data_IF_051694501920
#
_entry.id   IF_051694501920
#
_cell.length_a   1.000
_cell.length_b   1.000
_cell.length_c   1.000
_cell.angle_alpha   90.00
_cell.angle_beta   90.00
_cell.angle_gamma   90.00
#
_symmetry.space_group_name_H-M   'P 1'
#
loop_
_entity.id
_entity.type
_entity.pdbx_description
1 polymer ?
#
# COMPACT_ATOMS: atom_id res chain seq x y z
N UNK A 1 34.27 6.10 6.80
CA UNK A 1 32.94 6.23 5.67
C UNK A 1 32.29 5.36 6.25
N UNK A 2 30.81 5.59 6.35
CA UNK A 2 29.65 4.41 7.15
C UNK A 2 28.90 4.53 6.02
N UNK A 3 29.27 4.66 4.55
CA UNK A 3 28.62 3.43 3.86
C UNK A 3 29.47 2.49 2.72
N UNK A 4 29.08 1.29 2.93
CA UNK A 4 29.81 -0.29 2.35
C UNK A 4 29.63 -0.60 1.11
N UNK A 5 30.69 -0.48 0.03
CA UNK A 5 30.70 -0.60 -1.02
C UNK A 5 30.94 -1.83 -1.71
N UNK A 6 30.48 -2.74 -2.39
CA UNK A 6 30.18 -4.06 -3.29
C UNK A 6 30.24 -3.53 -4.77
N UNK A 7 31.41 -4.40 -5.37
CA UNK A 7 31.47 -3.91 -7.13
C UNK A 7 30.94 -5.18 -7.18
N UNK A 8 30.02 -5.15 -7.89
CA UNK A 8 28.91 -6.43 -8.55
C UNK A 8 28.80 -6.48 -9.78
N UNK A 9 28.80 -7.31 -10.51
CA UNK A 9 28.19 -7.58 -12.49
C UNK A 9 27.07 -8.71 -12.12
N UNK A 10 25.56 -7.79 -12.23
CA UNK A 10 24.24 -8.92 -12.47
C UNK A 10 24.59 -9.35 -13.46
N UNK A 11 24.93 -9.15 -14.79
CA UNK A 11 25.16 -9.35 -15.78
C UNK A 11 25.77 -11.22 -15.53
N UNK A 12 27.23 -11.26 -15.22
CA UNK A 12 27.94 -12.01 -15.48
C UNK A 12 27.63 -13.02 -13.66
N UNK A 13 27.35 -12.83 -12.79
CA UNK A 13 26.75 -13.09 -11.70
C UNK A 13 28.25 -12.58 -10.91
N UNK A 14 28.85 -11.81 -10.92
CA UNK A 14 29.79 -11.47 -9.77
C UNK A 14 29.68 -10.84 -8.72
N UNK A 15 30.26 -11.60 -7.49
CA UNK A 15 30.10 -10.66 -6.00
C UNK A 15 28.35 -10.64 -5.38
N UNK A 16 27.57 -11.32 -6.19
CA UNK A 16 26.50 -11.40 -5.53
C UNK A 16 25.83 -11.54 -4.13
N UNK A 17 27.08 -13.13 -4.15
CA UNK A 17 27.60 -13.83 -2.62
C UNK A 17 27.88 -12.57 -1.32
N UNK A 18 28.99 -11.73 -2.29
CA UNK A 18 29.51 -10.58 -1.55
C UNK A 18 28.60 -9.60 -0.90
N UNK A 19 27.96 -8.87 -2.02
CA UNK A 19 26.36 -8.18 -1.59
C UNK A 19 25.53 -8.90 -0.67
N UNK A 20 24.86 -10.13 -0.86
CA UNK A 20 24.36 -10.74 0.03
C UNK A 20 24.81 -10.80 1.26
N UNK A 21 25.89 -10.91 1.75
CA UNK A 21 27.00 -11.18 3.40
C UNK A 21 26.46 -9.57 3.65
N UNK A 22 26.93 -8.40 2.40
CA UNK A 22 26.96 -7.31 2.94
C UNK A 22 25.38 -6.58 4.24
N UNK A 23 24.76 -7.23 3.12
CA UNK A 23 23.20 -6.76 3.32
C UNK A 23 23.10 -7.66 4.70
N UNK A 24 23.54 -9.13 5.18
CA UNK A 24 22.82 -9.73 6.44
C UNK A 24 23.56 -8.69 7.41
N UNK A 25 25.03 -8.85 7.06
CA UNK A 25 26.02 -7.84 8.44
C UNK A 25 25.47 -6.68 8.53
N UNK A 26 25.18 -5.83 7.66
CA UNK A 26 23.95 -4.38 8.11
C UNK A 26 22.67 -4.43 9.08
N UNK A 27 21.80 -5.28 8.39
CA UNK A 27 20.71 -6.03 9.18
C UNK A 27 21.09 -6.64 10.67
N UNK A 28 22.27 -7.21 10.72
CA UNK A 28 22.69 -7.41 12.00
C UNK A 28 23.12 -6.46 12.94
N UNK A 29 23.49 -5.26 12.37
CA UNK A 29 23.78 -4.01 13.26
C UNK A 29 22.84 -3.15 13.59
N UNK A 30 21.72 -3.08 12.45
CA UNK A 30 20.81 -2.38 13.12
C UNK A 30 19.76 -3.08 13.60
N UNK A 31 20.00 -4.50 14.05
CA UNK A 31 18.68 -5.10 15.14
C UNK A 31 17.50 -4.99 15.23
N UNK A 32 16.96 -5.20 13.70
CA UNK A 32 15.78 -5.39 12.49
C UNK A 32 14.82 -6.52 13.79
N UNK A 33 13.86 -5.96 13.87
CA UNK A 33 12.59 -6.46 15.28
C UNK A 33 11.49 -6.45 14.77
N UNK A 34 10.93 -7.43 14.54
CA UNK A 34 9.31 -7.55 14.50
C UNK A 34 8.83 -8.46 15.38
N UNK A 35 7.45 -8.05 16.14
CA UNK A 35 6.84 -8.62 16.91
C UNK A 35 5.49 -9.41 15.64
N UNK A 36 5.62 -10.82 15.71
CA UNK A 36 4.43 -11.66 14.74
C UNK A 36 3.13 -11.88 15.90
N UNK A 37 3.16 -11.74 16.97
CA UNK A 37 2.19 -12.17 17.90
C UNK A 37 0.84 -10.86 18.37
N UNK A 38 1.34 -9.76 17.83
CA UNK A 38 0.32 -8.64 17.26
C UNK A 38 -0.85 -9.11 16.24
N UNK A 39 -1.69 -7.99 16.18
CA UNK A 39 -2.47 -7.40 14.38
C UNK A 39 -1.50 -7.12 13.35
N UNK A 40 -2.24 -7.21 12.51
CA UNK A 40 -0.97 -7.13 10.78
C UNK A 40 -1.23 -5.66 10.95
N UNK A 41 0.15 -5.16 10.95
CA UNK A 41 0.12 -3.43 10.44
C UNK A 41 1.37 -3.99 9.06
N UNK A 42 0.87 -2.58 8.58
CA UNK A 42 2.08 -2.65 7.18
C UNK A 42 1.35 -1.80 5.89
N UNK A 43 2.18 -1.65 5.29
CA UNK A 43 1.93 -0.99 3.61
C UNK A 43 1.69 -1.70 2.13
N UNK A 44 0.74 -1.08 1.72
CA UNK A 44 0.57 -1.55 0.15
C UNK A 44 1.68 -0.77 -0.86
N UNK A 45 2.06 -1.75 -1.60
CA UNK A 45 2.85 -1.80 -2.49
C UNK A 45 2.63 -1.72 -3.61
N UNK A 46 1.44 -1.86 -4.04
CA UNK A 46 0.22 -1.76 -5.67
C UNK A 46 -1.01 -2.34 -4.99
N UNK A 47 -1.78 -1.89 -5.94
CA UNK A 47 -2.95 -2.64 -5.55
C UNK A 47 -3.45 -1.98 -7.35
N UNK A 48 -4.53 -3.23 -7.54
CA UNK A 48 -5.37 -3.29 -9.12
C UNK A 48 -6.39 -3.57 -8.93
N UNK A 49 -7.56 -3.64 -10.36
CA UNK A 49 -9.07 -4.00 -10.52
C UNK A 49 -8.58 -4.99 -11.15
N UNK A 50 -8.95 -6.25 -10.85
CA UNK A 50 -8.62 -7.76 -11.50
C UNK A 50 -10.26 -8.37 -11.99
N UNK A 51 -10.94 -8.46 -13.58
CA UNK A 51 -12.05 -8.72 -13.80
C UNK A 51 -12.69 -9.60 -12.97
N UNK A 52 -11.43 -10.59 -12.67
CA UNK A 52 -12.08 -12.43 -11.85
C UNK A 52 -12.12 -11.87 -10.72
N UNK A 53 -11.31 -11.69 -9.99
CA UNK A 53 -10.89 -11.48 -8.80
C UNK A 53 -11.51 -10.31 -7.70
N UNK A 54 -11.86 -8.96 -8.38
CA UNK A 54 -12.51 -8.15 -7.77
C UNK A 54 -11.14 -6.91 -7.42
N UNK A 55 -10.99 -6.19 -6.71
CA UNK A 55 -10.28 -5.39 -6.09
C UNK A 55 -8.64 -6.26 -5.27
N UNK A 56 -7.22 -5.95 -5.87
CA UNK A 56 -6.72 -7.08 -5.47
C UNK A 56 -5.28 -5.89 -5.38
N UNK A 57 -4.64 -6.41 -3.95
CA UNK A 57 -3.67 -5.35 -3.42
C UNK A 57 -2.76 -6.41 -2.80
N UNK A 58 -1.43 -5.99 -3.08
CA UNK A 58 -0.85 -6.26 -2.92
C UNK A 58 0.34 -5.78 -1.26
N UNK A 59 0.27 -6.45 -0.72
CA UNK A 59 0.70 -5.97 0.91
C UNK A 59 1.82 -5.84 1.49
N UNK A 60 2.54 -4.69 2.19
CA UNK A 60 3.65 -5.43 2.89
C UNK A 60 3.61 -5.83 4.33
N UNK A 61 3.84 -6.78 5.49
CA UNK A 61 3.78 -6.96 6.71
C UNK A 61 4.36 -6.54 7.33
N UNK A 62 4.39 -5.69 8.41
CA UNK A 62 5.69 -4.80 8.97
C UNK A 62 5.71 -5.63 10.22
N UNK A 63 4.51 -5.45 10.84
CA UNK A 63 4.32 -6.00 12.15
C UNK A 63 2.96 -7.02 12.16
N UNK A 64 3.23 -7.89 13.13
CA UNK A 64 1.93 -8.63 13.19
C UNK A 64 2.01 -9.72 12.54
N UNK A 65 0.62 -10.72 12.51
CA UNK A 65 0.23 -11.73 11.74
C UNK A 65 -0.87 -11.53 10.86
N UNK A 66 -0.69 -11.48 9.56
CA UNK A 66 -2.10 -11.08 9.03
C UNK A 66 -2.86 -12.67 8.80
N UNK A 67 -3.84 -13.14 8.80
CA UNK A 67 -4.38 -14.06 8.69
C UNK A 67 -5.67 -14.02 7.43
N UNK A 68 -5.76 -14.93 7.15
CA UNK A 68 -7.55 -15.18 6.36
C UNK A 68 -8.50 -15.05 6.57
N UNK A 69 -9.52 -14.14 6.71
CA UNK A 69 -10.50 -13.91 7.40
C UNK A 69 -11.12 -12.56 8.16
N UNK A 70 -9.16 -11.96 7.89
CA UNK A 70 -9.16 -10.80 9.20
C UNK A 70 -9.94 -9.86 8.54
N UNK A 71 -10.90 -9.02 9.22
CA UNK A 71 -11.29 -7.78 8.87
C UNK A 71 -9.88 -6.33 9.28
N UNK A 72 -10.01 -5.80 8.01
CA UNK A 72 -9.15 -5.30 7.30
C UNK A 72 -9.48 -3.44 6.71
N UNK A 73 -8.56 -2.53 7.26
CA UNK A 73 -8.87 -1.37 6.90
C UNK A 73 -7.65 -0.89 6.32
N UNK A 74 -7.58 -0.47 4.90
CA UNK A 74 -6.61 -0.13 4.10
C UNK A 74 -6.69 1.39 3.84
N UNK A 75 -5.85 2.53 4.16
CA UNK A 75 -6.52 4.05 3.89
C UNK A 75 -7.29 4.46 4.36
N UNK A 76 -8.06 4.17 2.95
CA UNK A 76 -9.41 4.75 2.98
C UNK A 76 -10.60 3.75 2.82
N UNK A 77 -10.15 2.62 2.09
CA UNK A 77 -10.66 1.27 1.79
C UNK A 77 -10.98 0.24 2.95
N UNK A 78 -11.57 -0.62 3.27
CA UNK A 78 -12.55 -1.68 4.13
C UNK A 78 -12.39 -2.83 3.16
N UNK A 79 -12.51 -3.83 4.23
CA UNK A 79 -13.12 -5.42 4.19
C UNK A 79 -12.43 -6.74 4.65
N UNK A 80 -12.61 -7.36 4.30
CA UNK A 80 -12.76 -8.82 4.61
C UNK A 80 -11.45 -9.23 3.72
N UNK A 81 -10.06 -9.99 4.49
CA UNK A 81 -9.18 -10.95 3.43
C UNK A 81 -9.91 -11.83 3.38
N UNK A 82 -10.22 -12.46 2.03
CA UNK A 82 -10.69 -13.62 1.53
C UNK A 82 -9.78 -14.76 1.29
N UNK A 83 -9.19 -14.10 0.03
CA UNK A 83 -7.91 -15.13 -0.56
C UNK A 83 -6.39 -14.46 -0.33
N UNK A 84 -5.58 -14.70 0.01
CA UNK A 84 -3.89 -14.57 0.30
C UNK A 84 -2.94 -15.56 -0.30
N UNK A 85 -2.26 -14.92 -1.10
CA UNK A 85 -1.82 -15.26 -1.90
C UNK A 85 0.13 -14.48 -1.95
N UNK A 86 1.10 -15.81 -2.01
CA UNK A 86 2.25 -15.09 -1.40
C UNK A 86 3.17 -14.48 -2.98
N UNK A 87 4.47 -14.24 -2.83
CA UNK A 87 5.48 -13.70 -3.88
C UNK A 87 5.63 -14.70 -4.94
N UNK A 88 5.19 -16.11 -4.90
CA UNK A 88 5.56 -17.28 -5.92
C UNK A 88 3.92 -17.80 -5.88
N UNK A 89 3.26 -17.39 -5.72
CA UNK A 89 1.87 -17.29 -6.48
C UNK A 89 1.84 -18.85 -5.94
N UNK A 90 1.60 -18.96 -4.67
CA UNK A 90 1.35 -20.25 -4.01
C UNK A 90 0.36 -19.67 -2.49
N UNK A 91 -1.29 -20.15 -2.44
CA UNK A 91 -1.78 -19.66 -1.50
C UNK A 91 -1.58 -20.31 -0.16
N UNK A 92 -1.28 -19.19 0.91
CA UNK A 92 -1.51 -19.51 2.14
C UNK A 92 -2.24 -18.73 2.89
N UNK A 93 -1.69 -18.94 4.06
CA UNK A 93 -3.22 -18.75 5.16
C UNK A 93 -2.57 -17.77 6.09
N UNK A 94 -1.95 -17.34 6.49
CA UNK A 94 -0.73 -17.08 7.27
C UNK A 94 0.51 -15.92 6.36
N UNK A 95 0.84 -14.26 6.88
CA UNK A 95 1.78 -14.06 6.42
C UNK A 95 2.28 -13.39 7.80
N UNK A 96 3.61 -13.22 7.63
CA UNK A 96 4.33 -13.07 8.86
C UNK A 96 4.78 -11.76 8.46
N UNK A 97 5.83 -10.99 9.52
CA UNK A 97 6.30 -9.83 9.17
C UNK A 97 7.41 -10.08 8.60
N UNK A 98 7.64 -8.78 7.31
CA UNK A 98 8.94 -9.31 6.28
C UNK A 98 8.09 -9.96 5.01
N UNK A 99 7.07 -10.46 5.18
CA UNK A 99 6.38 -11.16 3.87
C UNK A 99 5.48 -10.46 3.09
N UNK A 100 5.80 -10.52 2.00
CA UNK A 100 4.95 -9.43 0.69
C UNK A 100 3.56 -10.43 0.37
N UNK A 101 2.38 -9.84 0.56
CA UNK A 101 1.39 -10.93 0.13
C UNK A 101 0.30 -10.20 -0.62
N UNK A 102 -0.19 -10.97 -1.63
CA UNK A 102 -1.25 -10.31 -2.53
C UNK A 102 -2.58 -10.77 -2.02
N UNK A 103 -3.54 -9.75 -1.38
CA UNK A 103 -4.76 -10.02 -0.68
C UNK A 103 -5.82 -10.19 -1.69
N UNK A 104 -7.21 -10.76 -1.48
CA UNK A 104 -8.32 -9.61 -1.64
C UNK A 104 -9.32 -9.65 -1.34
N UNK A 105 -10.63 -8.95 -1.97
CA UNK A 105 -11.63 -9.15 -0.70
C UNK A 105 -11.87 -7.83 -0.31
N UNK A 106 -11.52 -6.91 -0.19
CA UNK A 106 -11.76 -5.16 -0.06
C UNK A 106 -12.54 -4.73 -0.36
N UNK A 107 -13.22 -3.28 -0.46
CA UNK A 107 -14.63 -2.81 -1.40
C UNK A 107 -14.33 -2.12 -2.41
N UNK A 108 -12.71 -1.64 -2.83
CA UNK A 108 -12.53 -0.63 -3.51
C UNK A 108 -10.76 -1.23 -3.49
N UNK A 109 -10.36 -0.64 -4.24
CA UNK A 109 -8.56 -0.43 -4.82
C UNK A 109 -8.26 0.73 -4.08
N UNK A 110 -7.38 0.28 -3.20
CA UNK A 110 -6.45 1.18 -2.51
C UNK A 110 -5.74 2.37 -3.16
N UNK A 111 -4.82 3.29 -2.44
CA UNK A 111 -3.67 4.12 -2.83
C UNK A 111 -2.56 2.90 -2.77
N UNK A 112 -1.35 3.24 -3.25
CA UNK A 112 -0.18 2.72 -3.50
C UNK A 112 0.20 3.25 -2.06
N UNK A 113 1.50 3.00 -1.63
CA UNK A 113 1.64 3.63 -0.07
C UNK A 113 1.17 3.81 1.07
N UNK A 114 -0.50 3.26 1.36
CA UNK A 114 -1.24 3.35 1.94
C UNK A 114 -1.10 2.39 2.92
N UNK A 115 -1.43 3.10 4.39
CA UNK A 115 -1.42 1.79 5.55
C UNK A 115 -2.58 1.00 6.07
N UNK A 116 -1.76 -0.06 6.05
CA UNK A 116 -2.93 -1.20 6.70
C UNK A 116 -2.90 -1.24 8.05
N UNK A 117 -4.07 -1.62 9.20
CA UNK A 117 -4.29 -2.05 10.30
C UNK A 117 -5.48 -3.52 9.90
N UNK A 118 -4.74 -4.62 10.94
CA UNK A 118 -5.78 -5.66 11.01
C UNK A 118 -6.99 -5.18 12.33
N UNK A 119 -7.91 -5.16 12.50
CA UNK A 119 -8.54 -5.07 13.49
C UNK A 119 -9.74 -6.68 14.14
N UNK A 120 -10.00 -6.57 15.46
CA UNK A 120 -10.63 -7.51 16.15
C UNK A 120 -11.84 -7.72 15.14
N UNK A 121 -12.78 -6.93 15.08
CA UNK A 121 -14.65 -6.50 14.67
C UNK A 121 -14.29 -6.06 13.61
N UNK A 122 -15.24 -6.81 12.46
CA UNK A 122 -15.73 -6.45 11.35
C UNK A 122 -16.42 -4.80 11.44
N UNK A 123 -17.22 -4.87 12.41
CA UNK A 123 -18.18 -3.71 12.70
C UNK A 123 -17.22 -2.07 13.10
N UNK A 124 -16.09 -2.62 13.93
CA UNK A 124 -15.02 -1.41 14.17
C UNK A 124 -14.19 -0.80 13.26
N UNK A 125 -13.99 -2.16 12.05
CA UNK A 125 -12.89 -2.36 10.80
C UNK A 125 -13.74 -1.14 9.82
N UNK A 126 -15.38 -1.70 9.67
CA UNK A 126 -15.99 -1.01 8.94
C UNK A 126 -16.41 0.08 9.29
N UNK A 127 -16.64 0.79 10.57
CA UNK A 127 -17.09 2.28 11.07
C UNK A 127 -15.71 2.98 10.81
N UNK A 128 -14.43 2.57 11.44
CA UNK A 128 -13.17 3.40 10.75
C UNK A 128 -12.85 3.66 9.61
N UNK A 129 -13.52 2.77 8.58
CA UNK A 129 -12.89 2.83 7.33
C UNK A 129 -13.75 3.97 6.63
N UNK A 130 -15.34 3.48 6.62
CA UNK A 130 -16.06 4.55 6.62
C UNK A 130 -16.26 5.98 7.07
N UNK A 131 -15.76 6.63 8.06
CA UNK A 131 -15.41 7.50 8.36
C UNK A 131 -14.05 7.91 8.16
N UNK A 132 -13.35 7.38 7.34
CA UNK A 132 -11.39 7.83 6.68
C UNK A 132 -12.12 8.52 5.28
N UNK A 133 -12.70 7.28 4.81
CA UNK A 133 -13.47 7.29 3.53
C UNK A 133 -14.44 8.98 3.20
N UNK A 134 -15.53 8.94 4.39
CA UNK A 134 -16.14 10.40 4.06
C UNK A 134 -15.17 11.50 4.37
N UNK A 135 -13.96 11.71 5.35
CA UNK A 135 -13.39 12.56 5.77
C UNK A 135 -12.47 13.17 4.26
N UNK A 136 -11.88 11.85 3.90
CA UNK A 136 -10.90 11.86 2.30
C UNK A 136 -11.97 12.62 1.24
N UNK A 137 -13.53 12.27 1.21
CA UNK A 137 -13.80 12.61 0.16
C UNK A 137 -14.36 14.02 0.16
N UNK A 138 -14.61 14.53 1.39
CA UNK A 138 -14.60 16.14 2.60
C UNK A 138 -13.64 17.08 1.85
N UNK A 139 -12.06 16.73 2.19
CA UNK A 139 -11.38 17.01 1.67
C UNK A 139 -10.60 17.28 0.22
N UNK A 140 -11.05 16.28 -0.27
CA UNK A 140 -11.12 16.42 -1.53
C UNK A 140 -12.32 17.26 -2.50
N UNK A 141 -13.25 17.66 -1.84
CA UNK A 141 -14.54 18.56 -2.27
C UNK A 141 -13.83 20.35 -1.75
N UNK A 142 -13.22 20.02 -0.44
CA UNK A 142 -12.62 21.32 0.01
C UNK A 142 -11.74 22.24 -1.02
N UNK A 143 -10.82 20.80 -1.45
CA UNK A 143 -9.48 21.06 -2.63
C UNK A 143 -9.97 21.55 -3.95
N UNK A 144 -11.61 21.72 -4.39
CA UNK A 144 -11.94 21.41 -5.79
C UNK A 144 -11.96 23.56 -5.08
N UNK A 145 -11.37 24.25 -5.94
CA UNK A 145 -11.47 25.72 -5.78
C UNK A 145 -12.53 26.00 -6.12
N UNK A 146 -13.49 26.53 -5.45
CA UNK A 146 -15.32 27.12 -5.79
C UNK A 146 -14.30 28.45 -6.49
N UNK A 147 -15.05 28.43 -8.08
CA UNK A 147 -15.16 29.31 -8.91
C UNK A 147 -15.93 30.46 -8.54
N UNK A 148 -16.16 31.17 -8.03
CA UNK A 148 -16.35 32.32 -7.60
C UNK A 148 -16.86 33.27 -8.85
N UNK A 149 -17.79 34.36 -8.57
CA UNK A 149 -17.89 35.13 -10.02
C UNK A 149 -17.04 36.38 -9.82
N UNK A 150 -16.37 36.49 -8.92
CA UNK A 150 -15.01 37.55 -9.13
C UNK A 150 -13.75 36.78 -9.72
N UNK A 151 -13.62 35.33 -9.68
CA UNK A 151 -12.71 34.17 -10.09
C UNK A 151 -12.94 33.79 -11.27
N UNK A 152 -14.02 33.99 -12.13
CA UNK A 152 -14.39 33.51 -12.95
C UNK A 152 -13.82 34.47 -14.42
N UNK A 153 -13.63 35.53 -14.65
CA UNK A 153 -13.11 36.62 -14.91
C UNK A 153 -11.81 36.37 -15.28
N UNK A 154 -10.92 35.86 -14.25
CA UNK A 154 -9.57 35.93 -14.28
C UNK A 154 -9.48 34.16 -15.14
N UNK A 155 -10.49 33.44 -14.50
CA UNK A 155 -9.93 31.94 -15.53
C UNK A 155 -10.39 32.10 -16.93
N UNK A 156 -11.32 33.19 -17.19
CA UNK A 156 -11.46 32.97 -18.52
C UNK A 156 -10.23 33.99 -19.67
N UNK A 157 -9.63 34.47 -18.76
CA UNK A 157 -8.56 35.32 -19.64
C UNK A 157 -7.82 34.49 -19.69
N UNK A 158 -7.23 33.46 -18.94
CA UNK A 158 -6.49 32.29 -19.07
C UNK A 158 -6.20 31.35 -20.23
N UNK A 159 -7.91 31.29 -20.26
CA UNK A 159 -8.25 29.99 -21.52
C UNK A 159 -7.64 30.13 -23.06
N UNK A 160 -7.04 31.36 -23.61
CA UNK A 160 -6.15 31.14 -24.67
C UNK A 160 -4.86 30.52 -24.90
N UNK A 161 -4.56 29.86 -23.95
CA UNK A 161 -3.53 29.09 -23.97
C UNK A 161 -4.19 27.09 -24.54
N UNK A 162 -3.61 27.11 -25.27
CA UNK A 162 -4.13 25.65 -25.90
C UNK A 162 -4.02 24.44 -24.88
N UNK A 163 -4.62 23.82 -24.46
CA UNK A 163 -5.05 22.71 -23.81
C UNK A 163 -5.25 21.30 -24.80
N UNK A 164 -4.52 20.47 -24.36
CA UNK A 164 -4.87 18.72 -24.98
C UNK A 164 -5.42 18.12 -23.63
N UNK A 165 -6.35 17.87 -23.59
CA UNK A 165 -6.91 17.09 -22.33
C UNK A 165 -6.45 15.75 -22.93
N UNK A 166 -6.32 14.93 -21.76
CA UNK A 166 -5.80 13.34 -21.90
C UNK A 166 -6.44 12.53 -20.53
N UNK A 167 -7.18 11.62 -21.14
CA UNK A 167 -7.60 10.31 -20.83
C UNK A 167 -6.61 9.10 -20.32
N UNK A 168 -6.38 8.78 -19.43
CA UNK A 168 -5.23 7.60 -19.10
C UNK A 168 -6.09 6.28 -18.60
#
# INVERSE_FOLDING_TARGET
>A
GETIFVKISAKQGLNIDELLQMILLQADVMELKANPNQKAIGTVIEARLDKGKGPVTSLLVQQGTLHIGDPIVVGNTFGRVRVMTNDRGRRVKTALPSEPVEITGLNNVPEAADKFVVFDDEKTARAAGEERAKKALIKERNNVHHVTLDNLFDTMKQGDLKQVDVII
#
